data_IF_507675969961
#
_entry.id   IF_507675969961
#
_cell.length_a   1.000
_cell.length_b   1.000
_cell.length_c   1.000
_cell.angle_alpha   90.00
_cell.angle_beta   90.00
_cell.angle_gamma   90.00
#
_symmetry.space_group_name_H-M   'P 1'
#
loop_
_entity.id
_entity.type
_entity.pdbx_description
1 polymer ?
#
# COMPACT_ATOMS: atom_id res chain seq x y z
N UNK A 1 8.32 12.12 -9.84
CA UNK A 1 7.15 13.54 -10.39
C UNK A 1 8.15 14.69 -9.73
N UNK A 2 8.44 14.80 -8.08
CA UNK A 2 9.12 15.46 -7.94
C UNK A 2 10.14 15.40 -7.20
N UNK A 3 11.38 16.12 -7.14
CA UNK A 3 12.88 16.45 -6.15
C UNK A 3 12.43 16.04 -4.63
N UNK A 4 11.35 16.73 -4.17
CA UNK A 4 10.89 16.48 -3.19
C UNK A 4 11.02 15.53 -2.27
N UNK A 5 10.08 14.70 -3.03
CA UNK A 5 10.16 12.94 -2.89
C UNK A 5 11.26 12.19 -2.18
N UNK A 6 12.42 12.81 -3.14
CA UNK A 6 13.71 12.32 -2.63
C UNK A 6 14.02 12.57 -1.29
N UNK A 7 13.93 13.82 -0.72
CA UNK A 7 14.59 14.40 0.03
C UNK A 7 13.19 14.13 1.13
N UNK A 8 12.06 13.62 1.11
CA UNK A 8 11.20 13.40 1.92
C UNK A 8 11.09 11.93 2.68
N UNK A 9 11.85 10.99 1.27
CA UNK A 9 12.05 9.61 1.35
C UNK A 9 13.11 9.39 2.34
N UNK A 10 14.27 10.18 2.31
CA UNK A 10 15.34 9.78 3.50
C UNK A 10 15.29 10.11 4.77
N UNK A 11 14.25 10.75 5.33
CA UNK A 11 13.40 11.01 6.87
C UNK A 11 12.31 10.20 6.75
N UNK A 12 11.51 9.57 6.23
CA UNK A 12 10.67 8.87 6.33
C UNK A 12 10.99 7.11 6.92
N UNK A 13 10.11 7.21 8.32
CA UNK A 13 10.42 6.80 9.45
C UNK A 13 9.37 5.44 10.13
N UNK A 14 7.75 5.84 9.08
CA UNK A 14 7.01 4.78 8.78
C UNK A 14 6.59 4.74 7.59
N UNK A 15 6.55 3.34 7.04
CA UNK A 15 5.84 2.88 5.56
C UNK A 15 4.50 2.59 5.85
N UNK A 16 3.25 3.26 5.72
CA UNK A 16 1.97 2.45 5.14
C UNK A 16 2.00 1.65 4.27
N UNK A 17 1.71 0.74 4.27
CA UNK A 17 1.33 -0.39 3.13
C UNK A 17 -0.17 -0.87 2.93
N UNK A 18 -1.18 -1.01 1.86
CA UNK A 18 -2.58 -1.57 1.41
C UNK A 18 -1.95 -3.03 1.69
N UNK A 19 -2.81 -4.09 1.88
CA UNK A 19 -2.93 -5.33 1.43
C UNK A 19 -3.37 -5.79 0.48
N UNK A 20 -4.13 -5.50 -0.22
CA UNK A 20 -4.69 -5.96 -1.75
C UNK A 20 -4.29 -5.62 -2.92
N UNK A 21 -3.68 -6.34 -3.57
CA UNK A 21 -2.52 -5.51 -4.98
C UNK A 21 -1.36 -5.43 -4.65
N UNK A 22 -0.95 -4.52 -3.04
CA UNK A 22 0.21 -4.05 -2.74
C UNK A 22 1.30 -4.84 -1.74
N UNK A 23 0.89 -5.67 -1.11
CA UNK A 23 1.51 -7.09 -0.26
C UNK A 23 1.32 -7.77 -1.20
N UNK A 24 -0.41 -7.88 -1.52
CA UNK A 24 -0.58 -9.61 -2.26
C UNK A 24 -0.44 -9.45 -3.69
N UNK A 25 -0.75 -10.42 -4.64
CA UNK A 25 -0.46 -10.12 -6.15
C UNK A 25 -1.60 -9.77 -6.37
N UNK A 26 -2.68 -9.25 -5.82
CA UNK A 26 -3.81 -8.40 -5.99
C UNK A 26 -4.92 -10.00 -6.65
N UNK A 27 -4.60 -10.70 -7.26
CA UNK A 27 -5.09 -11.98 -8.02
C UNK A 27 -5.85 -13.16 -7.06
N UNK A 28 -6.98 -12.78 -6.37
CA UNK A 28 -8.00 -13.32 -5.31
C UNK A 28 -8.41 -14.40 -5.96
N UNK A 29 -8.21 -15.51 -5.16
CA UNK A 29 -8.58 -17.11 -5.64
C UNK A 29 -9.44 -17.84 -4.77
N UNK A 30 -10.68 -17.97 -5.53
CA UNK A 30 -11.28 -18.87 -4.59
C UNK A 30 -10.75 -20.22 -4.16
N UNK A 31 -10.77 -20.50 -2.92
CA UNK A 31 -9.82 -21.80 -2.44
C UNK A 31 -11.21 -23.50 -2.29
N UNK A 32 -12.30 -22.52 -1.81
CA UNK A 32 -13.32 -23.18 -1.24
C UNK A 32 -14.61 -22.60 -1.11
N UNK A 33 -15.90 -23.44 -1.15
CA UNK A 33 -17.23 -22.85 -1.22
C UNK A 33 -17.87 -23.99 -0.04
N UNK A 34 -18.24 -23.21 0.76
CA UNK A 34 -18.80 -24.51 1.79
C UNK A 34 -20.53 -24.21 1.97
N UNK A 35 -21.24 -24.84 2.42
CA UNK A 35 -22.62 -25.08 2.86
C UNK A 35 -22.72 -25.09 4.28
N UNK A 36 -23.70 -24.49 4.74
CA UNK A 36 -23.76 -24.30 6.36
C UNK A 36 -24.82 -25.20 7.07
N UNK A 37 -25.76 -25.18 5.74
CA UNK A 37 -27.32 -25.88 6.13
C UNK A 37 -27.25 -27.04 4.72
N UNK A 38 -27.86 -28.36 5.50
CA UNK A 38 -28.17 -29.48 4.52
C UNK A 38 -29.49 -29.12 3.66
N UNK A 39 -29.93 -28.21 2.98
CA UNK A 39 -31.22 -27.28 2.96
C UNK A 39 -30.49 -27.27 1.37
N UNK A 40 -29.40 -26.19 1.46
CA UNK A 40 -28.63 -26.38 0.07
C UNK A 40 -27.16 -27.10 0.12
N UNK A 41 -27.04 -27.31 -1.65
CA UNK A 41 -25.95 -28.27 -1.67
C UNK A 41 -24.77 -26.78 -2.00
N UNK A 42 -23.35 -27.39 -1.69
CA UNK A 42 -22.66 -26.34 -1.90
C UNK A 42 -22.52 -25.66 -3.74
N UNK A 43 -22.94 -26.93 -4.35
CA UNK A 43 -23.28 -25.94 -5.88
C UNK A 43 -24.42 -25.01 -6.12
N UNK A 44 -25.43 -25.53 -5.19
CA UNK A 44 -26.58 -24.39 -4.83
C UNK A 44 -25.56 -22.76 -4.72
N UNK A 45 -25.13 -22.69 -3.43
CA UNK A 45 -23.93 -21.88 -2.71
C UNK A 45 -23.38 -21.26 -3.79
N UNK A 46 -22.96 -21.95 -4.45
CA UNK A 46 -22.11 -21.36 -5.64
C UNK A 46 -22.55 -20.40 -6.94
N UNK A 47 -23.71 -21.17 -7.04
CA UNK A 47 -24.74 -20.63 -8.12
C UNK A 47 -24.91 -19.51 -7.63
N UNK A 48 -25.37 -18.92 -6.56
CA UNK A 48 -26.02 -17.66 -6.21
C UNK A 48 -25.15 -16.63 -5.91
N UNK A 49 -23.88 -17.39 -5.11
CA UNK A 49 -22.60 -16.40 -5.31
C UNK A 49 -22.01 -15.79 -6.42
N UNK A 50 -22.00 -16.98 -7.71
CA UNK A 50 -20.91 -16.39 -9.09
C UNK A 50 -22.63 -15.04 -9.53
N UNK A 51 -23.70 -15.83 -9.42
CA UNK A 51 -24.77 -14.82 -9.91
C UNK A 51 -24.56 -13.12 -9.31
N UNK A 52 -24.20 -13.43 -8.22
CA UNK A 52 -24.42 -12.15 -7.53
C UNK A 52 -23.09 -11.11 -7.54
N UNK A 53 -22.05 -11.76 -8.09
CA UNK A 53 -20.46 -11.39 -8.54
C UNK A 53 -20.58 -11.09 -9.87
N UNK A 54 -21.81 -11.41 -10.66
CA UNK A 54 -21.25 -10.79 -12.49
C UNK A 54 -21.73 -9.62 -12.22
N UNK A 55 -22.77 -8.59 -11.55
CA UNK A 55 -22.96 -7.39 -11.77
C UNK A 55 -21.98 -6.43 -11.37
N UNK A 56 -20.34 -7.14 -10.42
CA UNK A 56 -19.63 -6.58 -9.71
C UNK A 56 -18.41 -6.12 -10.04
N UNK A 57 -17.57 -5.46 -10.48
CA UNK A 57 -16.37 -5.00 -10.98
C UNK A 57 -15.19 -5.45 -9.84
N UNK A 58 -15.36 -5.39 -8.66
CA UNK A 58 -14.62 -5.99 -7.87
C UNK A 58 -13.77 -7.22 -7.94
N UNK A 59 -12.60 -6.81 -7.85
CA UNK A 59 -11.59 -8.43 -8.02
C UNK A 59 -11.82 -9.78 -7.63
N UNK A 60 -12.66 -9.62 -6.52
CA UNK A 60 -12.93 -10.58 -5.34
C UNK A 60 -14.17 -11.19 -6.29
N UNK A 61 -15.35 -10.04 -6.82
CA UNK A 61 -16.38 -10.81 -7.97
C UNK A 61 -15.52 -11.19 -9.19
N UNK A 62 -14.77 -10.59 -9.93
CA UNK A 62 -13.86 -11.27 -11.20
C UNK A 62 -13.40 -13.57 -10.35
N UNK A 63 -12.40 -13.12 -9.25
CA UNK A 63 -12.30 -14.02 -8.83
C UNK A 63 -13.27 -15.41 -8.75
N UNK A 64 -14.19 -15.36 -8.34
CA UNK A 64 -15.29 -16.05 -7.30
C UNK A 64 -16.71 -16.21 -9.05
N UNK A 65 -16.68 -15.40 -10.22
CA UNK A 65 -17.10 -15.74 -11.74
C UNK A 65 -16.39 -16.46 -11.92
N UNK A 66 -14.80 -16.24 -12.40
CA UNK A 66 -14.21 -17.39 -12.40
C UNK A 66 -14.34 -18.79 -12.13
N UNK A 67 -14.18 -19.03 -10.54
CA UNK A 67 -14.55 -19.97 -10.23
C UNK A 67 -15.55 -20.73 -10.58
N UNK A 68 -16.73 -20.34 -10.33
CA UNK A 68 -18.12 -20.44 -11.16
C UNK A 68 -18.14 -21.25 -12.49
N UNK A 69 -16.84 -20.96 -13.23
CA UNK A 69 -17.03 -20.99 -14.51
C UNK A 69 -16.53 -22.09 -14.91
N UNK A 70 -15.12 -22.65 -13.81
CA UNK A 70 -14.04 -23.66 -13.98
C UNK A 70 -15.41 -25.05 -13.11
N UNK A 71 -16.13 -24.44 -12.55
CA UNK A 71 -17.08 -25.63 -11.41
C UNK A 71 -18.48 -25.80 -12.74
N UNK A 72 -18.96 -25.16 -13.32
CA UNK A 72 -19.92 -25.19 -14.29
C UNK A 72 -21.48 -24.88 -13.48
N UNK A 73 -21.26 -23.70 -12.67
CA UNK A 73 -22.03 -22.74 -12.38
C UNK A 73 -22.92 -22.16 -12.98
N UNK A 74 -24.36 -22.37 -13.01
CA UNK A 74 -25.19 -21.60 -14.19
C UNK A 74 -25.39 -20.41 -13.10
N UNK A 75 -25.75 -19.57 -13.59
CA UNK A 75 -25.92 -18.22 -13.49
C UNK A 75 -27.61 -17.82 -13.72
N UNK A 76 -27.80 -17.38 -12.66
CA UNK A 76 -28.79 -17.01 -12.48
C UNK A 76 -28.93 -15.61 -12.77
N UNK A 77 -30.70 -15.00 -12.65
CA UNK A 77 -30.72 -14.01 -13.20
C UNK A 77 -31.29 -13.14 -11.98
N UNK A 78 -30.10 -11.88 -12.08
CA UNK A 78 -30.27 -11.07 -10.87
C UNK A 78 -30.87 -9.58 -11.07
N UNK A 79 -31.81 -9.08 -10.17
CA UNK A 79 -32.87 -7.93 -10.08
C UNK A 79 -32.35 -7.27 -9.32
N UNK A 80 -32.15 -5.80 -9.00
CA UNK A 80 -31.90 -4.66 -7.64
C UNK A 80 -30.79 -5.13 -7.33
N UNK A 81 -29.67 -5.03 -8.12
CA UNK A 81 -28.08 -5.46 -7.29
C UNK A 81 -27.74 -3.72 -6.64
N UNK A 82 -27.16 -4.33 -5.97
CA UNK A 82 -26.57 -2.89 -4.51
C UNK A 82 -25.23 -3.43 -4.29
N UNK A 83 -24.56 -2.18 -4.54
CA UNK A 83 -22.92 -2.45 -3.73
C UNK A 83 -22.66 -1.61 -2.26
N UNK A 84 -23.03 -2.68 -1.15
CA UNK A 84 -22.90 -1.48 0.01
C UNK A 84 -21.64 -1.70 0.15
N UNK A 85 -21.24 -0.31 0.51
CA UNK A 85 -19.48 0.01 0.32
C UNK A 85 -19.08 -0.39 1.80
N UNK A 86 -17.75 -1.01 2.00
CA UNK A 86 -17.33 -1.97 3.25
C UNK A 86 -18.11 -3.20 3.83
N UNK A 87 -19.29 -3.58 3.02
CA UNK A 87 -19.82 -4.73 3.77
C UNK A 87 -20.22 -6.13 2.99
N UNK A 88 -20.91 -5.31 1.12
CA UNK A 88 -20.89 -6.95 0.26
C UNK A 88 -22.05 -6.08 -0.55
N UNK A 89 -22.56 -7.16 -1.07
CA UNK A 89 -23.45 -6.85 -2.15
C UNK A 89 -24.36 -8.07 -1.96
N UNK A 90 -25.59 -7.10 -2.54
CA UNK A 90 -27.22 -7.71 -2.36
C UNK A 90 -27.63 -7.30 -3.49
N UNK A 91 -28.63 -8.36 -3.93
CA UNK A 91 -29.81 -8.31 -5.32
C UNK A 91 -30.56 -9.74 -4.70
N UNK A 92 -31.73 -9.32 -5.47
CA UNK A 92 -32.68 -10.06 -5.87
C UNK A 92 -32.81 -11.35 -6.80
N UNK A 93 -32.87 -12.25 -6.44
CA UNK A 93 -33.08 -13.84 -7.29
C UNK A 93 -33.75 -14.73 -6.94
N UNK A 94 -34.83 -15.10 -8.30
CA UNK A 94 -35.76 -16.07 -8.04
C UNK A 94 -36.66 -15.65 -7.23
N UNK A 95 -36.69 -14.27 -7.03
CA UNK A 95 -37.70 -13.72 -5.63
C UNK A 95 -36.92 -13.64 -4.35
N UNK A 96 -35.92 -14.51 -4.39
CA UNK A 96 -35.38 -14.41 -2.75
C UNK A 96 -34.30 -12.94 -2.44
N UNK A 97 -34.29 -12.66 -1.99
CA UNK A 97 -33.00 -11.60 -1.12
C UNK A 97 -32.07 -12.09 -0.71
N UNK A 98 -31.12 -12.12 -1.77
CA UNK A 98 -29.65 -12.67 -1.49
C UNK A 98 -28.61 -11.83 -1.05
N UNK A 99 -27.69 -11.95 -0.38
CA UNK A 99 -26.69 -10.80 0.07
C UNK A 99 -25.32 -11.72 0.29
N UNK A 100 -24.45 -10.73 -0.16
CA UNK A 100 -22.67 -11.50 0.04
C UNK A 100 -21.99 -10.65 0.62
N UNK A 101 -21.62 -11.00 1.79
CA UNK A 101 -20.03 -10.41 2.46
C UNK A 101 -19.88 -10.72 3.84
N UNK A 102 -19.22 -9.78 4.39
CA UNK A 102 -18.57 -9.76 5.67
C UNK A 102 -19.53 -9.86 7.08
N UNK A 103 -19.45 -9.98 7.95
CA UNK A 103 -20.45 -9.68 9.05
C UNK A 103 -20.94 -8.81 9.28
N UNK A 104 -20.59 -7.70 8.86
CA UNK A 104 -21.08 -6.22 8.81
C UNK A 104 -22.42 -6.32 8.10
N UNK A 105 -22.18 -6.92 6.73
CA UNK A 105 -23.11 -6.97 5.46
C UNK A 105 -24.34 -8.08 6.48
N UNK A 106 -24.18 -9.00 7.04
CA UNK A 106 -25.10 -10.27 7.78
C UNK A 106 -26.11 -9.06 8.56
N UNK A 107 -25.30 -8.62 9.49
CA UNK A 107 -26.11 -7.96 10.65
C UNK A 107 -26.44 -6.58 9.82
N UNK A 108 -26.42 -6.27 8.72
CA UNK A 108 -27.34 -5.13 7.74
C UNK A 108 -28.62 -5.47 7.16
N UNK A 109 -28.42 -6.68 7.19
CA UNK A 109 -29.73 -7.34 6.43
C UNK A 109 -30.52 -8.31 7.95
N UNK A 110 -29.96 -8.38 8.96
CA UNK A 110 -30.59 -9.09 9.85
C UNK A 110 -30.32 -10.46 9.94
N UNK A 111 -29.51 -10.62 9.38
CA UNK A 111 -29.04 -12.17 9.43
C UNK A 111 -28.54 -12.68 10.19
N UNK A 112 -28.41 -13.81 11.34
CA UNK A 112 -27.93 -14.36 12.12
C UNK A 112 -26.95 -15.26 11.81
N UNK A 113 -25.72 -15.02 12.30
CA UNK A 113 -24.72 -15.75 12.29
C UNK A 113 -24.55 -16.70 13.27
N UNK A 114 -24.68 -18.18 13.42
CA UNK A 114 -24.45 -19.01 14.83
C UNK A 114 -23.47 -19.17 14.86
N UNK A 115 -22.81 -19.65 16.21
CA UNK A 115 -21.57 -19.89 16.71
C UNK A 115 -20.41 -20.65 15.98
N UNK A 116 -21.33 -21.82 15.46
CA UNK A 116 -20.26 -22.67 14.80
C UNK A 116 -20.18 -22.62 13.31
N UNK A 117 -20.91 -21.53 12.82
CA UNK A 117 -20.65 -21.02 11.34
C UNK A 117 -19.31 -19.86 11.56
N UNK A 118 -19.19 -19.14 12.82
CA UNK A 118 -18.37 -17.94 13.34
C UNK A 118 -17.26 -18.74 13.31
N UNK A 119 -17.00 -20.10 14.21
CA UNK A 119 -15.62 -20.95 13.92
C UNK A 119 -15.36 -21.25 13.39
N UNK A 120 -16.12 -21.95 12.49
CA UNK A 120 -15.81 -22.15 10.50
C UNK A 120 -14.92 -21.15 10.17
N UNK A 121 -15.97 -20.35 9.99
CA UNK A 121 -15.13 -18.87 9.16
C UNK A 121 -13.90 -18.18 9.82
N UNK A 122 -13.67 -18.40 11.36
CA UNK A 122 -12.28 -18.28 11.93
C UNK A 122 -11.17 -19.42 11.81
N UNK A 123 -11.19 -20.45 11.29
CA UNK A 123 -9.99 -21.01 11.03
C UNK A 123 -9.21 -20.80 9.73
N UNK A 124 -10.70 -20.06 8.58
CA UNK A 124 -9.42 -20.02 7.67
C UNK A 124 -9.23 -18.46 7.77
N UNK A 125 -10.16 -17.60 8.35
CA UNK A 125 -9.30 -16.20 8.65
C UNK A 125 -7.90 -16.10 9.35
N UNK A 126 -7.68 -17.29 10.23
CA UNK A 126 -6.48 -17.47 11.04
C UNK A 126 -5.40 -17.67 10.15
N UNK A 127 -5.45 -18.45 8.63
CA UNK A 127 -4.08 -18.91 7.93
C UNK A 127 -4.67 -16.90 6.87
N UNK A 128 -4.85 -16.01 7.21
CA UNK A 128 -4.80 -15.01 6.53
C UNK A 128 -5.94 -15.21 5.03
N UNK A 129 -6.67 -15.49 5.07
CA UNK A 129 -8.01 -15.85 3.72
C UNK A 129 -9.02 -15.34 3.86
N UNK A 130 -9.95 -14.20 3.39
CA UNK A 130 -10.87 -13.90 4.01
C UNK A 130 -12.05 -14.47 3.31
N UNK A 131 -12.94 -14.48 3.95
CA UNK A 131 -14.30 -15.21 4.22
C UNK A 131 -15.40 -14.19 3.88
N UNK A 132 -16.82 -14.85 2.70
CA UNK A 132 -17.95 -14.25 2.94
C UNK A 132 -18.79 -14.62 3.20
N UNK A 133 -19.82 -14.34 3.60
CA UNK A 133 -21.01 -15.35 4.19
C UNK A 133 -21.47 -14.77 3.15
N UNK A 134 -23.35 -15.89 2.49
CA UNK A 134 -23.82 -15.89 1.75
C UNK A 134 -25.30 -16.18 2.49
N UNK A 135 -25.88 -15.01 2.55
CA UNK A 135 -27.33 -15.45 3.31
C UNK A 135 -28.83 -15.57 1.88
N UNK A 136 -29.61 -15.61 2.45
CA UNK A 136 -30.93 -16.33 1.29
C UNK A 136 -31.70 -16.05 2.37
N UNK A 137 -32.93 -14.82 1.83
CA UNK A 137 -34.24 -14.19 2.62
C UNK A 137 -33.70 -14.16 4.44
N UNK A 138 -32.67 -13.89 4.27
CA UNK A 138 -31.75 -13.49 6.06
C UNK A 138 -31.55 -14.52 6.80
N UNK A 139 -31.03 -15.87 5.85
CA UNK A 139 -30.67 -16.97 6.84
C UNK A 139 -29.18 -17.02 5.74
N UNK A 140 -28.31 -17.20 7.07
CA UNK A 140 -27.06 -17.83 6.45
C UNK A 140 -26.87 -19.04 5.57
N UNK A 141 -26.60 -19.19 4.46
CA UNK A 141 -26.80 -20.45 4.11
C UNK A 141 -25.24 -21.30 3.67
N UNK A 142 -24.30 -20.58 3.43
CA UNK A 142 -23.20 -20.76 3.42
C UNK A 142 -22.06 -19.57 3.15
N UNK A 143 -20.67 -20.33 2.51
CA UNK A 143 -20.00 -19.20 2.65
C UNK A 143 -18.41 -19.24 1.35
N UNK A 144 -17.85 -18.27 0.88
CA UNK A 144 -16.90 -18.42 0.11
C UNK A 144 -15.34 -18.02 1.02
N UNK A 145 -14.27 -18.83 0.64
CA UNK A 145 -13.30 -18.79 1.12
C UNK A 145 -12.26 -18.06 -0.16
N UNK A 146 -11.75 -16.69 0.05
CA UNK A 146 -11.08 -16.14 -1.25
C UNK A 146 -9.90 -15.84 -0.67
N UNK A 147 -8.70 -16.69 -0.64
CA UNK A 147 -7.39 -16.42 -1.12
C UNK A 147 -6.18 -15.71 -1.64
N UNK A 148 -5.34 -14.23 -1.21
CA UNK A 148 -4.96 -13.63 -2.07
C UNK A 148 -3.23 -14.25 -1.07
N UNK A 149 -2.39 -14.19 -2.43
CA UNK A 149 -1.01 -15.06 -1.98
C UNK A 149 0.15 -13.83 -1.71
N UNK A 150 0.45 -14.06 -0.63
CA UNK A 150 1.47 -12.79 -0.18
C UNK A 150 2.76 -12.91 -1.75
N UNK A 151 3.28 -11.58 -2.06
CA UNK A 151 4.17 -11.95 -3.22
C UNK A 151 5.24 -12.18 -2.33
N UNK A 152 6.47 -12.84 -2.55
CA UNK A 152 7.73 -13.32 -2.21
C UNK A 152 8.50 -12.15 -2.26
N UNK A 153 8.28 -11.35 -3.12
CA UNK A 153 9.15 -10.13 -3.42
C UNK A 153 8.82 -8.79 -2.37
N UNK A 154 7.20 -8.47 -2.22
CA UNK A 154 6.94 -7.95 -0.65
C UNK A 154 7.43 -8.47 0.36
N UNK A 155 7.57 -9.72 0.81
CA UNK A 155 7.96 -10.01 2.13
C UNK A 155 9.34 -9.70 2.05
N UNK A 156 10.52 -9.97 0.78
CA UNK A 156 11.88 -9.41 1.12
C UNK A 156 11.73 -7.96 1.24
N UNK A 157 10.75 -6.97 0.11
CA UNK A 157 11.18 -5.75 0.46
C UNK A 157 10.72 -5.33 2.07
N UNK A 158 9.69 -5.94 2.59
CA UNK A 158 9.30 -5.60 3.75
C UNK A 158 10.29 -5.25 4.70
N UNK A 159 11.08 -7.00 4.84
CA UNK A 159 12.33 -7.36 5.49
C UNK A 159 13.43 -6.11 5.22
N UNK A 160 13.72 -5.84 4.42
CA UNK A 160 14.95 -4.89 4.30
C UNK A 160 14.54 -3.44 4.38
N UNK A 161 13.36 -2.78 4.33
CA UNK A 161 12.84 -1.79 5.29
C UNK A 161 12.55 -2.18 6.73
N UNK A 162 12.53 -2.80 7.35
CA UNK A 162 12.33 -2.65 8.69
C UNK A 162 14.11 -3.20 8.72
N UNK A 163 14.87 -3.85 8.01
CA UNK A 163 16.53 -3.73 8.76
C UNK A 163 16.86 -2.81 8.69
N UNK A 164 16.31 -1.46 7.56
CA UNK A 164 16.81 0.11 8.06
C UNK A 164 15.78 1.13 9.03
N UNK A 165 15.20 -0.35 9.91
CA UNK A 165 14.51 1.03 11.08
C UNK A 165 13.48 1.55 10.63
N UNK A 166 12.77 1.32 9.33
CA UNK A 166 11.04 1.35 8.93
C UNK A 166 10.40 0.78 9.99
N UNK A 167 9.55 1.65 10.65
CA UNK A 167 7.84 0.77 11.02
C UNK A 167 6.93 0.40 9.59
N UNK A 168 6.58 -0.42 9.45
CA UNK A 168 5.79 -1.14 8.12
C UNK A 168 4.56 -1.61 8.98
N UNK A 169 3.79 -0.74 8.54
CA UNK A 169 1.94 -1.25 9.13
C UNK A 169 0.72 -1.22 7.92
N UNK A 170 0.16 -2.60 8.27
CA UNK A 170 -0.60 -2.44 7.56
C UNK A 170 -1.82 -2.41 7.69
N UNK A 171 -2.71 -1.75 6.37
CA UNK A 171 -3.75 -1.05 7.12
C UNK A 171 -4.90 -1.88 5.87
N UNK A 172 -6.11 -2.78 5.88
CA UNK A 172 -6.65 -3.25 5.61
C UNK A 172 -7.93 -3.01 5.69
N UNK A 173 -9.20 -3.49 4.54
CA UNK A 173 -10.65 -3.81 4.94
C UNK A 173 -11.30 -5.05 5.24
N UNK A 174 -10.17 -5.37 5.47
CA UNK A 174 -10.10 -7.49 5.69
C UNK A 174 -10.34 -7.21 7.38
N UNK A 175 -10.96 -8.44 7.73
CA UNK A 175 -11.08 -8.46 9.10
C UNK A 175 -10.24 -8.64 9.80
N UNK A 176 -10.19 -8.45 11.23
CA UNK A 176 -8.78 -8.44 11.93
C UNK A 176 -7.90 -9.67 12.33
N UNK A 177 -8.29 -10.78 12.55
CA UNK A 177 -8.29 -12.20 11.89
C UNK A 177 -7.12 -12.66 10.77
N UNK A 178 -8.10 -12.16 9.88
CA UNK A 178 -6.96 -12.17 8.28
C UNK A 178 -5.97 -11.12 8.29
N UNK A 179 -6.19 -10.12 8.57
CA UNK A 179 -4.71 -8.77 8.80
C UNK A 179 -4.07 -9.06 9.79
N UNK A 180 -4.16 -9.63 11.24
CA UNK A 180 -3.20 -10.35 12.24
C UNK A 180 -2.58 -11.38 11.42
N UNK A 181 -2.86 -12.50 10.88
CA UNK A 181 -2.34 -13.52 10.03
C UNK A 181 -1.14 -12.67 8.97
N UNK A 182 -1.74 -12.48 8.15
CA UNK A 182 -0.75 -11.56 6.90
C UNK A 182 0.52 -10.74 7.83
N UNK A 183 0.17 -9.55 9.21
CA UNK A 183 0.74 -9.22 9.90
C UNK A 183 1.74 -9.98 10.44
N UNK A 184 1.64 -11.22 10.65
CA UNK A 184 2.41 -12.06 12.27
C UNK A 184 3.07 -12.89 10.68
N UNK A 185 2.94 -12.86 9.76
CA UNK A 185 3.83 -13.58 9.13
C UNK A 185 4.86 -13.38 8.32
N UNK A 186 4.35 -11.52 8.06
CA UNK A 186 5.43 -10.64 7.45
C UNK A 186 6.49 -9.93 9.02
N UNK A 187 6.04 -10.31 9.94
CA UNK A 187 6.43 -9.36 11.15
C UNK A 187 6.17 -7.81 11.45
N UNK A 188 4.95 -7.50 10.86
CA UNK A 188 5.00 -6.07 11.06
C UNK A 188 5.12 -5.03 12.17
N UNK A 189 4.98 -3.58 12.00
CA UNK A 189 5.15 -3.28 13.26
C UNK A 189 3.86 -2.69 14.15
N UNK A 190 2.46 -2.87 13.16
CA UNK A 190 1.52 -2.64 13.71
C UNK A 190 0.91 -3.32 12.23
N UNK A 191 -0.88 -3.26 12.62
CA UNK A 191 -2.12 -3.66 11.40
C UNK A 191 -2.95 -2.93 11.47
N UNK A 192 -3.88 -2.41 11.40
CA UNK A 192 -5.04 -2.32 11.03
C UNK A 192 -6.11 -2.54 9.93
N UNK A 193 -7.67 -3.29 10.91
CA UNK A 193 -8.45 -3.86 10.33
C UNK A 193 -9.88 -3.38 9.87
N UNK A 194 -10.21 -4.21 8.63
CA UNK A 194 -11.90 -3.15 8.54
C UNK A 194 -12.11 -1.91 8.48
N UNK A 195 -11.04 -1.32 7.74
CA UNK A 195 -10.89 0.15 7.77
C UNK A 195 -11.74 0.32 6.55
N UNK A 196 -12.40 1.37 6.79
CA UNK A 196 -12.97 2.21 5.21
C UNK A 196 -11.72 3.63 4.70
N UNK A 197 -12.12 4.03 3.45
CA UNK A 197 -11.02 4.65 3.05
C UNK A 197 -10.75 6.21 4.11
N UNK A 198 -12.01 6.42 4.67
CA UNK A 198 -11.62 7.54 5.20
C UNK A 198 -11.01 7.58 6.49
N UNK A 199 -11.13 6.25 7.30
CA UNK A 199 -10.33 5.63 8.34
C UNK A 199 -8.99 5.31 8.01
N UNK A 200 -8.39 5.42 6.85
CA UNK A 200 -7.16 5.10 6.11
C UNK A 200 -6.47 6.00 6.64
N UNK A 201 -7.35 7.29 5.71
CA UNK A 201 -6.86 8.98 5.81
C UNK A 201 -6.58 9.25 7.69
N UNK A 202 -7.69 9.37 8.65
CA UNK A 202 -7.17 9.66 9.74
C UNK A 202 -6.05 8.93 10.40
N UNK A 203 -5.82 7.74 9.87
CA UNK A 203 -4.09 6.98 10.70
C UNK A 203 -3.09 7.42 10.52
N UNK A 204 -2.99 7.99 8.95
CA UNK A 204 -1.94 8.65 8.14
C UNK A 204 -2.13 9.52 9.09
N UNK A 205 -2.83 10.98 9.38
CA UNK A 205 -2.95 12.04 10.03
C UNK A 205 -2.30 11.72 11.64
N UNK A 206 -2.97 11.04 12.26
CA UNK A 206 -2.51 10.51 13.57
C UNK A 206 -1.29 9.79 13.87
N UNK A 207 -0.62 9.38 13.09
CA UNK A 207 0.24 8.87 12.77
C UNK A 207 1.56 10.11 12.67
N UNK A 208 0.81 11.24 11.51
CA UNK A 208 1.94 12.20 11.49
C UNK A 208 2.16 13.04 12.60
N UNK A 209 0.96 13.34 13.29
CA UNK A 209 0.65 13.97 14.62
C UNK A 209 1.40 13.50 15.76
N UNK A 210 1.44 12.29 15.84
CA UNK A 210 2.89 11.26 16.14
C UNK A 210 4.23 11.67 16.42
N UNK A 211 4.30 12.34 15.00
CA UNK A 211 5.78 13.11 14.72
C UNK A 211 6.63 11.86 14.00
N UNK A 212 5.72 10.93 13.39
CA UNK A 212 5.87 10.52 12.14
C UNK A 212 6.35 11.41 10.98
N UNK A 213 7.36 10.28 9.65
CA UNK A 213 7.26 10.87 8.83
C UNK A 213 7.03 9.88 8.07
N UNK A 214 5.51 9.93 7.69
CA UNK A 214 4.83 8.93 6.93
C UNK A 214 5.12 8.55 5.30
N UNK A 215 5.28 7.62 4.82
CA UNK A 215 5.23 6.58 3.44
C UNK A 215 3.75 6.19 3.45
N UNK A 216 3.34 6.05 2.20
CA UNK A 216 1.83 5.11 1.90
C UNK A 216 2.15 5.00 1.15
N UNK A 217 2.19 3.57 0.66
CA UNK A 217 2.06 2.57 -0.69
C UNK A 217 0.85 2.07 -1.13
N UNK A 218 0.05 2.08 -2.04
CA UNK A 218 -1.03 1.67 -2.46
C UNK A 218 -1.43 1.48 -3.84
N UNK A 219 -2.78 1.36 -4.49
CA UNK A 219 -2.81 1.24 -6.05
C UNK A 219 -4.57 0.91 -6.13
N UNK A 220 -5.26 1.40 -4.76
CA UNK A 220 -6.57 1.75 -5.32
C UNK A 220 -7.22 3.01 -5.06
N UNK A 221 -8.20 3.05 -5.28
CA UNK A 221 -9.20 4.30 -5.83
C UNK A 221 -9.15 4.85 -3.98
N UNK A 222 -9.42 4.01 -3.76
CA UNK A 222 -9.49 3.94 -1.66
C UNK A 222 -8.54 4.56 -0.85
N UNK A 223 -7.22 4.12 -1.87
CA UNK A 223 -6.37 4.58 -0.86
C UNK A 223 -5.65 6.05 -1.72
N UNK A 224 -6.64 6.73 -2.68
CA UNK A 224 -6.10 7.89 -3.10
C UNK A 224 -5.91 9.18 -2.28
N UNK A 225 -6.94 9.73 -1.57
CA UNK A 225 -7.27 10.33 0.04
C UNK A 225 -6.03 10.08 0.69
N UNK A 226 -5.55 9.19 1.56
CA UNK A 226 -4.92 8.93 2.21
C UNK A 226 -3.36 9.02 1.48
N UNK A 227 -2.80 8.45 0.23
CA UNK A 227 -1.71 9.10 -0.59
C UNK A 227 -1.43 9.98 -0.77
N UNK A 228 -2.67 10.99 -1.01
CA UNK A 228 -2.48 12.43 -1.09
C UNK A 228 -1.78 12.86 0.38
N UNK A 229 -2.48 12.55 1.43
CA UNK A 229 -2.04 13.30 2.43
C UNK A 229 -0.63 12.97 3.32
N UNK A 230 -0.29 11.83 2.65
CA UNK A 230 0.99 10.72 3.37
C UNK A 230 1.82 12.11 3.02
N UNK A 231 3.28 11.82 3.95
CA UNK A 231 4.37 12.93 3.51
C UNK A 231 4.89 12.50 2.01
N UNK A 232 5.41 11.04 1.79
CA UNK A 232 5.35 10.29 0.58
C UNK A 232 4.87 9.66 0.25
N UNK A 233 3.32 10.08 -0.69
CA UNK A 233 2.31 9.29 -1.64
C UNK A 233 3.45 8.03 -2.08
N UNK A 234 2.93 6.88 -2.46
CA UNK A 234 3.84 6.32 -3.27
C UNK A 234 2.62 5.07 -3.89
N UNK A 235 2.57 5.32 -5.34
CA UNK A 235 1.47 4.20 -6.18
C UNK A 235 1.82 3.38 -6.81
N UNK A 236 1.53 2.00 -6.92
CA UNK A 236 2.02 1.23 -7.97
C UNK A 236 1.26 1.69 -8.73
N UNK A 237 2.11 1.09 -10.10
CA UNK A 237 2.15 1.35 -11.63
C UNK A 237 1.09 0.32 -12.29
N UNK A 238 0.62 -0.45 -11.50
CA UNK A 238 -0.46 -1.99 -11.50
C UNK A 238 -2.10 -0.68 -10.94
N UNK A 239 -1.91 -0.07 -10.23
CA UNK A 239 -2.99 1.31 -9.84
C UNK A 239 -4.06 1.79 -10.48
N UNK A 240 -5.02 2.10 -10.08
CA UNK A 240 -5.95 3.48 -10.40
C UNK A 240 -5.01 4.57 -11.20
N UNK A 241 -5.77 5.14 -12.19
CA UNK A 241 -5.08 6.58 -12.14
C UNK A 241 -5.24 7.36 -11.35
N UNK A 242 -6.47 7.30 -10.66
CA UNK A 242 -6.72 8.11 -9.73
C UNK A 242 -5.36 8.09 -8.37
N UNK A 243 -4.91 7.24 -8.25
CA UNK A 243 -3.64 6.59 -7.12
C UNK A 243 -2.40 7.23 -7.80
N UNK A 244 -1.93 7.02 -9.08
CA UNK A 244 -0.75 7.61 -9.74
C UNK A 244 -1.01 8.90 -10.17
N UNK A 245 -1.87 9.68 -10.18
CA UNK A 245 -2.08 10.69 -9.76
C UNK A 245 -1.86 11.72 -8.77
N UNK A 246 -2.64 10.61 -7.27
CA UNK A 246 -2.38 11.08 -6.47
C UNK A 246 -1.01 11.20 -5.33
N UNK A 247 -0.50 10.54 -6.22
CA UNK A 247 0.88 9.53 -5.51
C UNK A 247 2.02 10.52 -6.40
N UNK A 248 3.41 10.81 -5.14
CA UNK A 248 4.94 11.36 -5.57
C UNK A 248 5.36 10.72 -6.21
N UNK A 249 5.39 9.38 -5.93
CA UNK A 249 6.58 8.69 -6.59
C UNK A 249 5.40 7.25 -7.49
N UNK A 250 5.48 6.82 -8.59
CA UNK A 250 4.68 5.41 -8.99
C UNK A 250 5.56 4.55 -9.16
N UNK A 251 5.52 3.16 -8.88
CA UNK A 251 6.45 1.89 -8.68
C UNK A 251 5.79 1.25 -9.96
N UNK A 252 6.67 1.70 -11.42
CA UNK A 252 6.14 1.14 -12.54
C UNK A 252 5.84 -0.30 -13.18
N UNK A 253 6.91 -1.46 -12.20
CA UNK A 253 6.68 -2.59 -12.08
C UNK A 253 5.13 -3.46 -10.90
N UNK A 254 4.74 -2.18 -10.00
CA UNK A 254 3.65 -3.05 -8.56
C UNK A 254 4.77 -3.68 -8.02
N UNK A 255 5.96 -3.68 -7.56
CA UNK A 255 6.79 -4.29 -6.69
C UNK A 255 7.28 -3.36 -5.51
N UNK A 256 7.33 -3.71 -4.59
CA UNK A 256 7.95 -3.21 -2.79
C UNK A 256 8.82 -3.17 -3.23
N UNK A 257 9.91 -4.21 -3.75
CA UNK A 257 11.47 -3.48 -4.36
C UNK A 257 11.59 -2.03 -4.35
N UNK A 258 10.76 -1.96 -5.12
CA UNK A 258 10.55 -0.30 -5.89
C UNK A 258 10.87 0.45 -4.70
N UNK A 259 10.20 0.56 -3.73
CA UNK A 259 10.26 1.49 -2.02
C UNK A 259 11.89 1.39 -1.39
N UNK A 260 12.22 -0.19 -1.73
CA UNK A 260 13.65 0.02 -0.79
C UNK A 260 14.76 0.60 -2.28
N UNK A 261 14.49 0.89 -3.17
CA UNK A 261 15.70 1.62 -3.98
C UNK A 261 15.65 2.79 -4.07
N UNK A 262 13.99 3.38 -3.80
CA UNK A 262 13.83 4.87 -3.29
C UNK A 262 14.21 5.34 -2.27
N UNK A 263 14.51 4.41 -1.55
CA UNK A 263 14.97 4.56 -0.51
C UNK A 263 16.79 4.67 -0.42
N UNK A 264 16.57 3.66 -0.78
CA UNK A 264 18.49 3.54 -1.21
C UNK A 264 19.63 4.92 -1.86
N UNK A 265 18.48 4.85 -2.84
CA UNK A 265 18.55 5.95 -3.99
C UNK A 265 18.69 7.18 -3.17
N UNK A 266 17.55 7.47 -2.46
CA UNK A 266 17.39 8.86 -1.31
C UNK A 266 18.15 8.94 -0.64
N UNK A 267 18.62 8.40 0.32
CA UNK A 267 19.99 7.84 1.03
C UNK A 267 21.30 8.68 0.20
N UNK A 268 21.07 8.02 -0.89
CA UNK A 268 22.49 8.26 -1.56
C UNK A 268 23.10 9.92 -2.16
N UNK A 269 21.18 10.20 -2.68
CA UNK A 269 21.22 11.49 -2.82
C UNK A 269 21.45 12.81 -1.93
N UNK A 270 21.05 12.55 -0.63
CA UNK A 270 20.94 13.33 0.72
C UNK A 270 22.58 13.44 0.92
N UNK A 271 23.17 12.07 0.93
CA UNK A 271 24.26 12.44 1.20
C UNK A 271 25.44 12.94 0.01
N UNK A 272 25.19 12.78 -0.79
CA UNK A 272 25.62 14.12 -2.28
C UNK A 272 25.29 15.31 -1.84
N UNK A 273 23.95 15.87 -1.88
CA UNK A 273 23.66 16.96 -1.58
C UNK A 273 24.20 17.62 -0.35
N UNK A 274 24.79 17.15 0.57
CA UNK A 274 25.68 17.50 2.11
C UNK A 274 26.90 17.32 1.94
N UNK A 275 27.59 16.51 0.77
CA UNK A 275 28.68 16.54 0.04
C UNK A 275 28.64 17.93 -0.85
N UNK A 276 27.86 18.38 -1.47
CA UNK A 276 28.08 19.27 -2.08
C UNK A 276 28.00 20.75 -1.84
N UNK A 277 27.38 20.51 -0.71
CA UNK A 277 27.06 22.32 0.43
C UNK A 277 28.25 22.22 1.18
N UNK A 278 28.83 21.04 1.20
CA UNK A 278 30.53 20.94 2.13
C UNK A 278 31.62 21.92 1.38
N UNK A 279 31.29 21.66 0.06
CA UNK A 279 32.52 21.76 -0.64
C UNK A 279 31.98 22.96 -1.42
N UNK A 280 30.35 23.69 -1.22
CA UNK A 280 30.26 25.16 -1.84
C UNK A 280 30.59 25.93 -0.81
N UNK A 281 30.42 25.54 0.99
CA UNK A 281 30.67 26.53 2.16
C UNK A 281 32.09 26.02 2.26
N UNK A 282 32.74 25.46 1.84
CA UNK A 282 34.49 25.44 2.53
C UNK A 282 35.31 26.63 1.58
N UNK A 283 35.13 26.76 0.35
CA UNK A 283 35.87 27.81 -0.55
C UNK A 283 35.04 28.93 -0.23
N UNK A 284 34.16 29.56 0.32
CA UNK A 284 33.82 30.24 0.86
C UNK A 284 34.32 30.72 2.27
N UNK A 285 34.02 29.68 3.01
CA UNK A 285 34.52 29.51 4.64
C UNK A 285 36.10 30.29 4.20
N UNK A 286 36.94 29.70 3.36
CA UNK A 286 38.70 30.15 3.10
C UNK A 286 38.29 31.76 2.67
N UNK A 287 37.71 31.85 1.54
CA UNK A 287 37.70 33.53 1.05
C UNK A 287 37.35 34.47 1.63
N UNK A 288 36.50 34.42 2.91
CA UNK A 288 35.81 35.36 3.53
C UNK A 288 37.14 35.95 4.32
N UNK A 289 38.18 35.00 5.44
CA UNK A 289 39.25 35.35 5.73
C UNK A 289 40.15 36.13 4.81
N UNK A 290 40.13 35.54 3.63
CA UNK A 290 41.44 36.11 2.93
C UNK A 290 40.56 37.64 2.06
N UNK A 291 39.23 37.66 2.27
CA UNK A 291 39.03 39.31 1.68
C UNK A 291 39.02 39.97 2.54
N UNK A 292 38.91 39.87 4.16
CA UNK A 292 38.66 40.71 4.88
C UNK A 292 40.38 40.68 5.70
N UNK A 293 41.36 40.35 4.98
CA UNK A 293 42.87 40.94 4.88
C UNK A 293 43.42 40.65 5.86
N UNK A 294 43.19 38.86 5.90
CA UNK A 294 43.73 38.08 7.70
C UNK A 294 45.26 37.90 7.24
N UNK A 295 45.39 37.84 5.33
CA UNK A 295 46.24 37.15 4.98
C UNK A 295 47.32 38.57 4.51
N UNK A 296 46.81 39.88 4.34
CA UNK A 296 47.64 41.16 4.13
C UNK A 296 48.76 41.68 4.98
N UNK A 297 48.84 41.43 6.67
CA UNK A 297 49.95 41.85 6.88
C UNK A 297 51.18 41.09 6.63
N UNK A 298 51.12 40.10 6.28
CA UNK A 298 52.25 39.03 5.97
C UNK A 298 52.47 38.92 4.78
N UNK A 299 51.31 38.71 4.08
CA UNK A 299 52.12 38.34 2.49
C UNK A 299 51.17 39.56 2.13
N UNK A 300 50.87 40.66 1.79
CA UNK A 300 50.22 41.75 1.02
C UNK A 300 49.22 41.14 0.09
N UNK A 301 48.76 39.95 0.68
CA UNK A 301 47.61 39.40 -0.58
C UNK A 301 46.21 39.39 0.33
N UNK A 302 44.90 40.35 -0.61
CA UNK A 302 43.82 40.48 -0.53
C UNK A 302 43.37 39.73 -1.78
N UNK A 303 41.83 39.16 -1.61
CA UNK A 303 41.09 38.83 -2.28
C UNK A 303 40.58 39.13 -3.45
N UNK A 304 41.90 38.98 -4.65
CA UNK A 304 41.87 39.94 -6.48
C UNK A 304 40.16 38.98 -7.17
N UNK A 305 39.71 39.48 -8.10
CA UNK A 305 38.43 38.70 -8.76
C UNK A 305 39.13 37.42 -9.37
N UNK A 306 39.85 37.39 -9.44
CA UNK A 306 41.04 36.45 -10.44
C UNK A 306 40.86 35.52 -9.24
N UNK A 307 41.30 35.24 -8.09
CA UNK A 307 41.30 34.52 -6.81
C UNK A 307 39.92 33.93 -6.60
N UNK A 308 39.28 34.75 -6.52
CA UNK A 308 37.66 34.51 -6.41
C UNK A 308 36.70 33.86 -8.27
N UNK A 309 37.20 34.30 -8.77
CA UNK A 309 36.80 33.69 -9.78
C UNK A 309 37.65 31.78 -9.80
N UNK A 310 38.76 31.97 -10.06
CA UNK A 310 39.71 30.24 -9.85
C UNK A 310 38.75 29.32 -8.10
N UNK A 311 38.16 30.39 -7.48
CA UNK A 311 37.84 29.23 -6.22
C UNK A 311 36.36 29.51 -6.87
N UNK A 312 35.21 29.74 -7.23
CA UNK A 312 34.53 29.37 -7.70
C UNK A 312 34.14 28.47 -8.71
N UNK A 313 35.35 28.20 -9.81
CA UNK A 313 35.43 27.47 -10.62
C UNK A 313 35.47 26.09 -10.34
N UNK A 314 36.84 25.88 -9.14
CA UNK A 314 37.10 25.07 -8.62
C UNK A 314 35.61 24.10 -7.86
N UNK A 315 35.24 24.78 -6.89
CA UNK A 315 34.00 24.73 -6.70
C UNK A 315 32.86 23.91 -7.23
N UNK A 316 32.97 24.57 -8.62
CA UNK A 316 31.69 24.20 -9.41
C UNK A 316 32.11 22.82 -9.84
N UNK A 317 33.29 22.56 -10.24
CA UNK A 317 33.87 21.35 -10.66
C UNK A 317 34.08 20.18 -9.59
N UNK A 318 34.29 20.24 -8.38
CA UNK A 318 34.16 19.53 -7.22
C UNK A 318 33.10 19.10 -7.31
N UNK A 319 31.65 20.27 -7.33
CA UNK A 319 30.13 19.64 -7.56
C UNK A 319 29.99 19.03 -8.28
N UNK A 320 30.15 19.15 -9.46
CA UNK A 320 29.73 18.60 -10.61
C UNK A 320 30.46 16.90 -10.53
N UNK A 321 31.83 17.18 -10.29
CA UNK A 321 32.78 15.61 -10.27
C UNK A 321 31.99 14.96 -9.10
N UNK A 322 31.19 15.48 -7.56
CA UNK A 322 30.94 14.52 -6.89
C UNK A 322 29.12 14.08 -7.84
N UNK A 323 28.21 15.24 -8.26
CA UNK A 323 27.34 14.73 -8.60
C UNK A 323 27.32 13.53 -9.39
N UNK A 324 28.27 13.77 -10.04
CA UNK A 324 28.35 12.51 -11.26
C UNK A 324 28.02 10.81 -10.77
N UNK A 325 28.74 10.47 -9.27
CA UNK A 325 29.49 9.82 -8.91
C UNK A 325 27.67 8.96 -8.41
N UNK A 326 26.84 9.49 -8.35
CA UNK A 326 25.18 8.93 -8.43
C UNK A 326 24.62 8.20 -9.37
N UNK A 327 25.50 8.22 -10.53
CA UNK A 327 25.23 7.93 -12.01
C UNK A 327 25.87 6.24 -11.96
N UNK A 328 26.75 6.21 -11.06
CA UNK A 328 27.47 4.85 -10.58
C UNK A 328 26.67 3.74 -9.61
N UNK A 329 26.13 4.26 -8.82
CA UNK A 329 25.03 3.71 -7.57
C UNK A 329 24.41 2.71 -7.87
N UNK A 330 24.59 1.32 -7.83
CA UNK A 330 23.50 0.13 -8.17
C UNK A 330 22.82 0.31 -7.10
N UNK A 331 21.23 0.47 -7.75
CA UNK A 331 20.31 0.19 -6.41
C UNK A 331 19.05 -0.24 -6.53
#
# INVERSE_FOLDING_TARGET
KNAEALEKMDKVTTLIVDKTGTITEGKPTVETVGAFSDEFSEKEVLQYIVSLNTNSEHPLAEATVKYGKEHNAEILKSEDFSAVTGKGVEAKMDDKNVALGNPKMMEYIKANIASTMKEEAKAYQQQGKTVSYLAIDKTVVGYVVIGDKIKETSANAIKALQDKGIDVIMLTGDNHDTAQAVASELNLADFKASMLPEDKLKEVEKLQENGKVVAMAGDGINDAPALAKSDVGIAMGTGTDVAIESAMITLVKGDLNGIVKARNLSDSVMKNIKQNLFFALIYNTLGVPIAAGVLFPFFGILLSPMIAALAMSFSSVSVIANALRLRTIKV
#
